data_IF_096096248616
#
_entry.id   IF_096096248616
#
_cell.length_a   1.000
_cell.length_b   1.000
_cell.length_c   1.000
_cell.angle_alpha   90.00
_cell.angle_beta   90.00
_cell.angle_gamma   90.00
#
_symmetry.space_group_name_H-M   'P 1'
#
loop_
_entity.id
_entity.type
_entity.pdbx_description
1 polymer ?
#
# COMPACT_ATOMS: atom_id res chain seq x y z
N UNK A 1 1.47 -9.35 -7.21
CA UNK A 1 2.56 -10.29 -7.76
C UNK A 1 1.89 -11.37 -8.59
N UNK A 2 2.69 -11.41 -9.67
CA UNK A 2 2.48 -11.96 -10.92
C UNK A 2 3.70 -12.47 -11.58
N UNK A 3 3.70 -14.05 -11.38
CA UNK A 3 4.75 -14.59 -11.92
C UNK A 3 4.87 -15.19 -13.39
N UNK A 4 5.32 -15.13 -15.02
CA UNK A 4 5.30 -15.62 -16.31
C UNK A 4 6.26 -16.26 -16.75
N UNK A 5 6.00 -17.32 -17.39
CA UNK A 5 6.85 -18.45 -18.16
C UNK A 5 6.88 -17.76 -19.55
N UNK A 6 7.63 -17.31 -20.12
CA UNK A 6 7.65 -16.64 -21.67
C UNK A 6 8.78 -17.19 -22.37
N UNK A 7 8.62 -17.47 -23.74
CA UNK A 7 9.57 -17.99 -24.62
C UNK A 7 9.74 -16.38 -25.48
N UNK A 8 10.90 -16.15 -24.65
CA UNK A 8 11.87 -14.94 -25.23
C UNK A 8 12.65 -15.46 -26.57
N UNK A 9 12.14 -16.54 -27.32
CA UNK A 9 13.50 -16.66 -28.59
C UNK A 9 13.40 -15.54 -29.39
N UNK A 10 12.12 -14.72 -29.76
CA UNK A 10 11.85 -13.89 -30.65
C UNK A 10 12.30 -12.65 -30.54
N UNK A 11 12.43 -12.35 -28.99
CA UNK A 11 13.08 -10.94 -28.39
C UNK A 11 13.81 -10.45 -28.41
N UNK A 12 14.27 -9.44 -29.08
CA UNK A 12 15.74 -9.20 -28.61
C UNK A 12 16.07 -7.84 -27.44
N UNK A 13 14.47 -7.33 -27.15
CA UNK A 13 14.79 -6.79 -25.90
C UNK A 13 13.55 -6.74 -25.10
N UNK A 14 13.64 -6.24 -24.05
CA UNK A 14 12.20 -5.80 -23.65
C UNK A 14 12.59 -4.52 -22.66
N UNK A 15 11.81 -3.89 -22.24
CA UNK A 15 11.56 -2.35 -21.42
C UNK A 15 10.67 -2.95 -20.32
N UNK A 16 11.81 -2.38 -19.01
CA UNK A 16 10.92 -2.68 -17.54
C UNK A 16 11.10 -1.57 -17.23
N UNK A 17 9.37 -1.09 -16.65
CA UNK A 17 9.39 0.04 -15.96
C UNK A 17 8.91 -0.03 -14.79
N UNK A 18 9.65 0.00 -13.53
CA UNK A 18 9.69 -0.51 -11.92
C UNK A 18 8.33 0.92 -11.19
N UNK A 19 7.24 0.64 -10.94
CA UNK A 19 6.17 1.86 -10.42
C UNK A 19 7.03 2.02 -8.80
N UNK A 20 6.97 3.50 -8.86
CA UNK A 20 7.30 3.76 -7.71
C UNK A 20 6.13 3.42 -6.26
N UNK A 21 6.37 3.76 -5.04
CA UNK A 21 5.50 3.57 -3.84
C UNK A 21 5.05 4.68 -3.94
N UNK A 22 3.51 4.56 -3.43
CA UNK A 22 2.74 5.82 -3.18
C UNK A 22 2.99 7.17 -2.26
N UNK A 23 2.96 7.80 -2.35
CA UNK A 23 3.38 8.88 -1.34
C UNK A 23 2.47 8.59 0.07
N UNK A 24 2.70 9.28 1.11
CA UNK A 24 1.30 8.83 2.32
C UNK A 24 0.50 10.24 2.24
N UNK A 25 -0.39 10.18 2.73
CA UNK A 25 -1.58 11.35 3.07
C UNK A 25 -0.98 12.19 4.20
N UNK A 26 -0.52 13.70 3.28
CA UNK A 26 -0.28 14.66 4.34
C UNK A 26 -1.26 14.57 5.45
N UNK A 27 -0.30 15.51 6.81
CA UNK A 27 -1.46 15.63 7.90
C UNK A 27 -2.15 17.03 7.66
N UNK A 28 -3.36 17.24 8.31
CA UNK A 28 -4.64 17.84 8.12
C UNK A 28 -4.74 18.75 9.67
N UNK A 29 -5.26 19.86 9.21
CA UNK A 29 -6.01 20.55 10.76
C UNK A 29 -7.10 20.56 10.88
N UNK A 30 -7.66 19.57 10.05
CA UNK A 30 -9.12 18.98 10.53
C UNK A 30 -9.36 17.41 10.34
N UNK A 31 -10.82 17.31 10.96
CA UNK A 31 -11.12 15.71 11.49
C UNK A 31 -10.68 14.78 11.14
N UNK A 32 -9.67 14.63 9.80
CA UNK A 32 -9.50 13.67 9.16
C UNK A 32 -8.10 13.70 8.60
N UNK A 33 -6.97 13.20 8.68
CA UNK A 33 -5.71 13.46 7.59
C UNK A 33 -6.07 13.33 6.03
N UNK A 34 -5.20 13.46 5.00
CA UNK A 34 -5.63 13.40 3.22
C UNK A 34 -5.38 12.22 3.12
N UNK A 35 -5.97 11.09 2.37
CA UNK A 35 -5.64 10.17 1.93
C UNK A 35 -4.45 9.80 1.40
N UNK A 36 -3.66 8.92 0.86
CA UNK A 36 -2.53 8.36 0.52
C UNK A 36 -2.52 8.92 -1.24
N UNK A 37 -1.81 8.92 -1.91
CA UNK A 37 -1.87 8.44 -3.69
C UNK A 37 -1.33 6.96 -3.28
N UNK A 38 -2.04 6.35 -5.10
CA UNK A 38 -1.66 5.08 -5.30
C UNK A 38 -0.01 5.07 -5.80
N UNK A 39 0.29 3.87 -5.63
CA UNK A 39 1.44 3.32 -6.21
C UNK A 39 1.10 3.08 -8.01
N UNK A 40 2.85 3.45 -8.73
CA UNK A 40 2.42 2.83 -9.61
C UNK A 40 2.79 1.68 -10.31
N UNK A 41 2.38 1.44 -11.81
CA UNK A 41 2.31 -0.26 -11.73
C UNK A 41 4.00 -0.25 -12.44
N UNK A 42 4.39 -2.00 -11.97
CA UNK A 42 5.36 -2.26 -12.62
C UNK A 42 5.25 -2.84 -13.81
N UNK A 43 5.65 -2.66 -14.78
CA UNK A 43 5.56 -3.24 -16.33
C UNK A 43 6.79 -3.97 -16.87
N UNK A 44 6.71 -5.10 -17.58
CA UNK A 44 7.45 -5.19 -18.86
C UNK A 44 6.73 -5.13 -20.30
N UNK A 45 6.95 -3.93 -20.54
CA UNK A 45 6.56 -3.97 -21.99
C UNK A 45 5.96 -4.71 -23.07
N UNK A 46 4.33 -5.36 -22.91
CA UNK A 46 4.10 -6.16 -23.95
C UNK A 46 4.31 -7.71 -23.31
N UNK A 47 4.84 -8.05 -22.20
CA UNK A 47 4.74 -9.06 -21.60
C UNK A 47 3.83 -8.95 -20.26
N UNK A 48 4.23 -8.02 -19.40
CA UNK A 48 3.04 -8.05 -18.03
C UNK A 48 2.91 -7.00 -17.46
N UNK A 49 2.27 -6.62 -16.82
CA UNK A 49 1.38 -5.60 -15.79
C UNK A 49 1.04 -5.77 -14.43
N UNK A 50 1.63 -5.49 -13.44
CA UNK A 50 1.42 -5.55 -12.43
C UNK A 50 0.95 -3.97 -11.28
N UNK A 51 -0.42 -3.77 -11.21
CA UNK A 51 -0.91 -2.31 -10.74
C UNK A 51 0.21 -2.01 -9.33
N UNK A 52 -0.07 -1.20 -9.25
CA UNK A 52 0.37 -0.34 -7.77
C UNK A 52 -0.58 -0.32 -7.09
N UNK A 53 -0.42 -0.62 -5.80
CA UNK A 53 -1.27 -0.85 -4.69
C UNK A 53 -1.89 0.40 -4.22
N UNK A 54 -3.29 0.85 -3.72
CA UNK A 54 -3.90 2.12 -3.38
C UNK A 54 -3.55 2.40 -2.44
N UNK A 55 -3.83 3.45 -2.38
CA UNK A 55 -3.41 4.51 -1.26
C UNK A 55 -4.32 4.40 -0.24
N UNK A 56 -3.67 4.53 1.37
CA UNK A 56 -4.34 4.30 2.44
C UNK A 56 -5.48 5.20 2.61
N UNK A 57 -6.46 5.31 3.06
CA UNK A 57 -7.89 6.10 3.44
C UNK A 57 -7.08 6.83 5.37
N UNK A 58 -7.39 8.01 5.18
CA UNK A 58 -7.29 8.16 6.65
C UNK A 58 -8.44 8.19 7.61
N UNK A 59 -7.49 7.44 9.13
CA UNK A 59 -8.82 7.77 10.08
C UNK A 59 -10.00 9.09 10.08
N UNK A 60 -11.14 8.28 10.33
CA UNK A 60 -12.13 9.58 9.95
C UNK A 60 -13.04 9.78 11.30
N UNK A 61 -13.21 10.88 11.79
CA UNK A 61 -13.48 10.98 13.17
C UNK A 61 -15.19 10.99 12.77
N UNK A 62 -15.97 9.99 13.93
CA UNK A 62 -17.51 10.52 13.44
C UNK A 62 -18.14 9.83 14.85
N UNK A 63 -19.43 10.04 14.93
CA UNK A 63 -20.38 9.59 16.36
C UNK A 63 -20.36 8.24 16.18
N UNK A 64 -19.97 7.42 15.31
CA UNK A 64 -20.06 6.08 15.71
C UNK A 64 -19.06 5.52 14.98
N UNK A 65 -18.46 4.19 15.69
CA UNK A 65 -17.24 3.74 15.25
C UNK A 65 -16.54 3.63 13.81
N UNK A 66 -15.52 4.67 13.92
CA UNK A 66 -14.49 5.24 12.99
C UNK A 66 -13.50 4.07 12.52
N UNK A 67 -13.27 3.19 11.71
CA UNK A 67 -12.48 2.34 11.40
C UNK A 67 -11.86 3.13 9.75
N UNK A 68 -10.59 2.91 9.76
CA UNK A 68 -9.78 2.97 9.18
C UNK A 68 -10.09 1.80 7.99
N UNK A 69 -10.74 2.69 6.68
CA UNK A 69 -10.91 2.04 5.87
C UNK A 69 -10.03 1.32 5.17
N UNK A 70 -9.49 0.03 5.17
CA UNK A 70 -8.82 -1.03 4.06
C UNK A 70 -9.19 -1.02 3.02
N UNK A 71 -8.68 -0.30 1.96
CA UNK A 71 -8.87 -0.42 0.61
C UNK A 71 -7.91 -1.23 -0.07
N UNK A 72 -8.71 -2.48 -0.86
CA UNK A 72 -8.55 -3.47 -1.82
C UNK A 72 -8.29 -2.47 -3.10
N UNK A 73 -6.65 -2.91 -3.92
CA UNK A 73 -6.42 -2.81 -4.82
C UNK A 73 -7.51 -3.37 -5.66
N UNK A 74 -8.36 -3.10 -6.70
CA UNK A 74 -9.11 -3.88 -7.74
C UNK A 74 -8.39 -4.46 -8.45
N UNK A 75 -7.41 -3.99 -9.17
CA UNK A 75 -6.83 -4.33 -10.26
C UNK A 75 -5.68 -5.37 -10.20
N UNK A 76 -6.10 -6.60 -10.88
CA UNK A 76 -5.04 -7.68 -10.65
C UNK A 76 -4.03 -7.33 -11.47
N UNK A 77 -2.98 -8.58 -11.66
CA UNK A 77 -1.91 -8.61 -12.52
C UNK A 77 -2.39 -8.98 -13.71
N UNK A 78 -2.11 -8.33 -14.63
CA UNK A 78 -2.14 -9.05 -16.11
C UNK A 78 -0.75 -9.74 -16.94
N UNK A 79 -0.86 -10.68 -17.58
CA UNK A 79 0.20 -11.00 -18.62
C UNK A 79 -0.44 -10.82 -20.46
N UNK A 80 0.07 -10.19 -21.17
CA UNK A 80 -0.33 -10.18 -22.29
C UNK A 80 0.54 -11.56 -23.04
N UNK A 81 1.42 -12.10 -22.64
CA UNK A 81 2.16 -12.98 -23.17
C UNK A 81 3.21 -14.11 -22.28
N UNK A 82 3.00 -15.32 -22.72
CA UNK A 82 3.24 -16.75 -21.86
C UNK A 82 2.37 -16.99 -20.92
N UNK A 83 2.42 -18.37 -20.44
CA UNK A 83 2.08 -18.52 -19.37
C UNK A 83 1.82 -18.21 -17.66
N UNK A 84 0.63 -17.81 -17.44
CA UNK A 84 0.62 -17.41 -15.91
C UNK A 84 1.11 -18.40 -15.03
N UNK A 85 2.22 -18.54 -14.22
CA UNK A 85 2.27 -19.60 -13.28
C UNK A 85 1.73 -19.11 -12.16
N UNK A 86 1.75 -18.48 -11.42
CA UNK A 86 1.07 -17.84 -9.95
C UNK A 86 0.80 -16.36 -9.95
N UNK A 87 -0.60 -15.90 -9.87
CA UNK A 87 -0.69 -14.70 -9.08
C UNK A 87 -1.70 -14.10 -8.11
N UNK A 88 -1.19 -13.06 -7.48
CA UNK A 88 -1.65 -12.94 -6.56
C UNK A 88 -2.12 -11.38 -6.22
N UNK A 89 -2.75 -11.12 -5.58
CA UNK A 89 -2.94 -9.77 -4.95
C UNK A 89 -2.52 -9.49 -3.88
N UNK A 90 -1.55 -8.05 -3.44
CA UNK A 90 -1.17 -7.85 -2.06
C UNK A 90 -2.08 -8.44 -0.84
N UNK A 91 -1.71 -8.83 -0.10
CA UNK A 91 -2.61 -8.49 1.58
C UNK A 91 -2.74 -7.42 1.82
N UNK A 92 -4.27 -7.30 2.42
CA UNK A 92 -4.91 -6.34 2.58
C UNK A 92 -4.07 -5.73 3.89
N UNK A 93 -4.14 -4.60 4.23
CA UNK A 93 -3.41 -3.82 4.73
C UNK A 93 -4.77 -4.10 6.32
N UNK A 94 -4.22 -4.24 7.36
CA UNK A 94 -5.41 -4.75 8.82
C UNK A 94 -6.33 -3.27 8.75
N UNK A 95 -7.56 -2.97 8.51
CA UNK A 95 -8.43 -1.97 8.82
C UNK A 95 -7.70 -1.38 10.15
N UNK A 96 -7.69 0.26 10.61
CA UNK A 96 -7.64 0.48 11.85
C UNK A 96 -9.18 0.54 12.23
N UNK A 97 -8.63 0.11 14.24
CA UNK A 97 -9.45 0.30 14.85
C UNK A 97 -9.95 1.36 15.88
N UNK A 98 -11.45 1.84 16.59
CA UNK A 98 -10.69 2.75 17.31
C UNK A 98 -10.36 2.16 18.87
N UNK A 99 -9.13 2.75 19.73
CA UNK A 99 -8.79 2.92 20.55
C UNK A 99 -9.34 3.96 21.78
N UNK A 100 -9.64 3.17 22.67
CA UNK A 100 -9.99 3.95 23.91
C UNK A 100 -11.50 3.91 23.87
N UNK A 101 -11.94 4.48 25.41
CA UNK A 101 -13.58 4.98 25.58
C UNK A 101 -13.55 6.35 25.09
N UNK A 102 -12.30 7.21 24.60
CA UNK A 102 -12.84 8.32 23.79
C UNK A 102 -13.78 8.86 22.54
N UNK A 103 -14.65 9.82 22.61
CA UNK A 103 -15.31 9.44 21.40
C UNK A 103 -14.50 10.10 20.10
N UNK A 104 -13.27 10.62 20.18
CA UNK A 104 -12.46 11.23 19.71
C UNK A 104 -11.22 10.64 19.27
N UNK A 105 -10.96 9.44 18.91
CA UNK A 105 -9.61 9.15 18.46
C UNK A 105 -9.69 7.90 17.45
N UNK A 106 -9.20 7.89 16.50
CA UNK A 106 -9.45 6.87 15.55
C UNK A 106 -8.22 6.75 15.35
N UNK A 107 -7.60 5.25 14.85
CA UNK A 107 -6.20 4.27 14.06
C UNK A 107 -6.09 4.44 12.55
N UNK A 108 -5.05 4.71 12.21
CA UNK A 108 -4.57 4.46 10.75
C UNK A 108 -5.03 3.56 10.74
N UNK A 109 -5.21 2.64 9.28
CA UNK A 109 -4.56 1.41 8.78
C UNK A 109 -3.33 0.87 8.48
N UNK A 110 -3.09 -0.55 8.55
CA UNK A 110 -2.12 -0.81 8.56
C UNK A 110 -1.39 -1.22 6.81
N UNK A 111 -0.28 -0.84 6.39
CA UNK A 111 0.10 -0.82 5.01
C UNK A 111 -0.13 -2.25 4.82
N UNK A 112 -0.57 -2.62 3.54
CA UNK A 112 -0.96 -4.27 2.97
C UNK A 112 0.74 -4.62 2.48
N UNK A 113 1.01 -6.05 2.68
CA UNK A 113 2.52 -6.42 2.14
C UNK A 113 2.35 -7.23 1.40
N UNK A 114 3.19 -7.36 0.02
CA UNK A 114 3.81 -8.12 -1.10
C UNK A 114 3.63 -9.29 -0.79
N UNK A 115 3.09 -10.22 -1.31
CA UNK A 115 2.68 -11.69 -1.50
C UNK A 115 3.88 -12.16 -1.54
N UNK A 116 4.31 -13.65 -1.39
CA UNK A 116 6.00 -14.27 -2.27
C UNK A 116 7.63 -13.79 -1.10
N UNK A 117 6.95 -13.60 -0.39
CA UNK A 117 8.18 -13.61 0.87
C UNK A 117 9.44 -12.65 0.17
N UNK A 118 8.99 -11.77 -0.54
CA UNK A 118 9.79 -10.42 -1.02
C UNK A 118 10.23 -9.30 0.19
N UNK A 119 10.38 -9.94 1.21
CA UNK A 119 10.92 -9.02 2.59
C UNK A 119 9.88 -8.18 2.88
N UNK A 120 8.75 -7.57 1.85
CA UNK A 120 7.64 -6.91 2.21
C UNK A 120 6.93 -6.78 3.37
N UNK A 121 7.08 -5.48 4.48
CA UNK A 121 6.05 -5.54 5.28
C UNK A 121 5.51 -4.26 5.47
N UNK A 122 4.02 -4.19 5.68
CA UNK A 122 3.39 -2.89 5.23
C UNK A 122 3.55 -1.95 6.48
N UNK A 123 3.79 -0.41 6.22
CA UNK A 123 3.79 0.19 7.43
C UNK A 123 3.02 0.31 8.49
N UNK A 124 3.33 0.64 9.97
CA UNK A 124 2.87 0.72 10.98
C UNK A 124 1.51 1.56 10.74
N UNK A 125 0.23 1.27 11.51
CA UNK A 125 -0.58 1.73 11.66
C UNK A 125 -0.38 3.28 12.72
N UNK A 126 -0.54 4.25 12.22
CA UNK A 126 -0.61 5.08 13.32
C UNK A 126 -1.49 5.12 14.85
N UNK A 127 -0.90 5.51 15.63
CA UNK A 127 -1.77 5.66 16.68
C UNK A 127 -1.78 6.74 17.73
N UNK A 128 -3.01 7.18 17.73
CA UNK A 128 -3.18 8.35 18.61
C UNK A 128 -3.02 7.63 20.39
N UNK A 129 -1.93 8.10 20.82
CA UNK A 129 -1.68 8.20 21.98
C UNK A 129 -1.80 9.52 22.53
N UNK A 130 -1.67 9.44 24.14
CA UNK A 130 -1.96 10.83 24.90
C UNK A 130 -1.03 11.85 24.60
N UNK A 131 -1.49 13.20 24.40
CA UNK A 131 -0.87 14.49 24.02
C UNK A 131 0.94 14.21 24.21
N UNK A 132 1.01 14.26 22.61
CA UNK A 132 3.00 14.61 22.87
C UNK A 132 3.29 13.19 22.00
N UNK A 133 2.66 12.38 21.39
CA UNK A 133 3.30 11.40 20.41
C UNK A 133 2.96 11.46 19.28
N UNK A 134 3.57 11.28 18.14
CA UNK A 134 3.71 10.69 17.01
C UNK A 134 2.46 10.01 16.09
N UNK A 135 1.42 10.00 16.15
CA UNK A 135 0.07 9.43 15.46
C UNK A 135 0.17 9.49 13.48
N UNK A 136 1.96 9.49 13.53
CA UNK A 136 1.89 9.13 11.97
C UNK A 136 1.85 7.60 11.71
N UNK A 137 1.28 7.58 10.44
CA UNK A 137 1.36 6.07 9.82
C UNK A 137 3.00 5.96 9.55
N UNK A 138 3.89 4.73 9.55
CA UNK A 138 4.72 3.77 9.04
C UNK A 138 5.21 3.97 8.03
N UNK A 139 6.33 3.95 7.35
CA UNK A 139 6.93 3.57 5.90
C UNK A 139 6.62 2.16 5.61
N UNK A 140 6.16 1.75 4.50
CA UNK A 140 6.12 0.14 3.94
C UNK A 140 7.67 0.21 4.25
N UNK A 141 7.99 -1.37 4.14
CA UNK A 141 9.53 -2.02 4.27
C UNK A 141 9.36 -2.96 2.67
N UNK A 142 11.25 -3.08 2.54
CA UNK A 142 10.95 -3.85 1.71
C UNK A 142 10.91 -3.29 0.00
N UNK A 143 10.16 -4.76 -0.96
CA UNK A 143 9.36 -4.32 -2.01
C UNK A 143 7.86 -4.00 -2.13
N UNK A 144 7.17 -3.73 -3.11
CA UNK A 144 5.87 -3.34 -2.62
C UNK A 144 4.89 -3.05 -1.99
N UNK A 145 5.30 -2.86 -0.74
CA UNK A 145 5.05 -2.93 0.47
C UNK A 145 3.90 -1.18 0.57
N UNK A 146 2.57 -1.33 1.20
CA UNK A 146 2.10 -0.60 1.18
C UNK A 146 2.63 0.62 2.55
N UNK A 147 2.52 2.04 2.79
CA UNK A 147 2.36 2.64 3.89
C UNK A 147 1.46 2.37 4.53
N UNK A 148 1.81 2.43 6.01
CA UNK A 148 0.54 3.23 7.31
C UNK A 148 -0.27 4.31 6.78
N UNK A 149 -1.79 4.46 7.37
CA UNK A 149 -2.49 5.11 7.06
C UNK A 149 -2.22 6.21 9.08
N UNK A 150 -2.45 7.13 8.76
CA UNK A 150 -1.90 8.58 10.30
C UNK A 150 -3.44 8.15 10.73
N UNK A 151 -3.06 8.42 12.17
CA UNK A 151 -4.19 8.52 13.04
C UNK A 151 -5.00 9.72 13.31
N UNK A 152 -6.44 10.03 13.92
CA UNK A 152 -6.81 11.08 14.27
C UNK A 152 -6.99 11.26 15.57
N UNK A 153 -6.92 12.51 16.48
CA UNK A 153 -7.03 12.53 17.25
C UNK A 153 -7.65 14.07 17.54
N UNK A 154 -8.64 14.07 18.11
CA UNK A 154 -10.28 15.05 18.19
C UNK A 154 -10.16 15.48 17.05
N UNK A 155 -11.26 16.43 16.92
CA UNK A 155 -11.71 17.10 16.02
C UNK A 155 -10.89 17.99 15.55
N UNK A 156 -9.56 18.19 15.73
CA UNK A 156 -8.36 19.61 14.97
C UNK A 156 -7.06 18.75 14.35
N UNK A 157 -6.77 17.39 14.82
CA UNK A 157 -5.50 16.69 14.06
C UNK A 157 -5.92 15.86 13.56
N UNK A 158 -5.52 15.42 11.95
CA UNK A 158 -5.03 14.61 11.71
C UNK A 158 -3.89 14.53 11.05
N UNK A 159 -3.08 13.00 11.37
CA UNK A 159 -1.53 12.79 11.31
C UNK A 159 -1.53 12.62 9.93
N UNK A 160 -0.26 12.35 9.50
CA UNK A 160 0.13 11.92 7.97
C UNK A 160 0.09 10.34 7.94
N UNK A 161 0.39 10.13 6.50
CA UNK A 161 0.19 8.48 5.98
C UNK A 161 1.67 8.02 5.89
N UNK A 162 2.26 7.14 6.26
CA UNK A 162 3.39 6.84 5.53
C UNK A 162 4.05 6.30 3.97
N UNK A 163 4.51 6.15 3.47
CA UNK A 163 4.78 5.89 2.31
C UNK A 163 5.17 4.58 1.92
N UNK A 164 4.57 4.35 0.91
CA UNK A 164 4.96 2.73 0.56
C UNK A 164 6.10 2.85 -0.27
N UNK A 165 6.48 1.46 -0.43
CA UNK A 165 7.66 1.23 -1.41
C UNK A 165 7.62 0.96 -2.78
N UNK A 166 8.62 0.89 -3.65
CA UNK A 166 8.41 0.91 -5.48
C UNK A 166 8.10 -0.73 -5.61
N UNK A 167 7.80 -1.57 -6.74
CA UNK A 167 7.80 -2.69 -7.24
C UNK A 167 9.08 -2.84 -7.24
N UNK A 168 9.34 -4.44 -8.28
CA UNK A 168 9.92 -5.33 -7.84
C UNK A 168 9.71 -6.10 -9.35
N UNK A 169 11.15 -6.63 -10.49
CA UNK A 169 11.63 -7.54 -11.01
C UNK A 169 12.54 -8.26 -10.59
N UNK A 170 11.64 -9.67 -11.04
CA UNK A 170 12.97 -10.22 -11.23
C UNK A 170 13.18 -11.03 -12.50
N UNK A 171 14.08 -11.41 -13.61
CA UNK A 171 13.97 -12.07 -14.52
C UNK A 171 14.99 -13.38 -14.46
N UNK A 172 14.83 -14.76 -14.49
CA UNK A 172 15.46 -15.69 -15.02
C UNK A 172 15.11 -16.50 -15.56
N UNK A 173 16.78 -16.50 -16.51
CA UNK A 173 16.72 -16.96 -18.24
C UNK A 173 17.07 -18.35 -17.68
N UNK A 174 16.47 -19.67 -18.61
CA UNK A 174 16.88 -20.89 -18.98
C UNK A 174 17.45 -21.37 -20.20
N UNK A 175 18.60 -21.69 -20.23
CA UNK A 175 19.06 -21.59 -21.65
C UNK A 175 19.08 -23.45 -21.99
#
# INVERSE_FOLDING_TARGET
FIEVLVDVSGLSNYDCSIGLGGTGGAASNVNAGNPGLDGGSTIIAGILSCPGGKGGQPGVLGTTNNTGIAIIGTALPTATLGTILDSSVSDIGAPGSQVGTGPNQSLGCRGGSAPGGLGSVGGQAGRPIDAGTDGTGGDGKGHAAGGGGGSSVSNTTGYGGGNGTGGFISITEFA
#
